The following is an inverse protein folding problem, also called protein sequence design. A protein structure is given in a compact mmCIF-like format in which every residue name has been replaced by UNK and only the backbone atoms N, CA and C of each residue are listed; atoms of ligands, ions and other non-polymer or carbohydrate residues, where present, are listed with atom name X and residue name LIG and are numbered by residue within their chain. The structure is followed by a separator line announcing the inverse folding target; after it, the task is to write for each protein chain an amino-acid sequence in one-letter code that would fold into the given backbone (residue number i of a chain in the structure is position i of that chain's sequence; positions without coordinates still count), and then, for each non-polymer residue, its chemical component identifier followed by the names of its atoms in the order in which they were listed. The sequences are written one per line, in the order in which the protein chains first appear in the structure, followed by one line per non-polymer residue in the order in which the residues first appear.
data_IF_955342998492
#
_entry.id   IF_955342998492
#
_cell.length_a   1.000
_cell.length_b   1.000
_cell.length_c   1.000
_cell.angle_alpha   90.00
_cell.angle_beta   90.00
_cell.angle_gamma   90.00
#
_symmetry.space_group_name_H-M   'P 1'
#
loop_
_entity.id
_entity.type
_entity.pdbx_description
1 polymer ?
#
# COMPACT_ATOMS: atom_id res chain seq x y z
N UNK A 1 18.09 15.40 18.88
CA UNK A 1 18.70 15.10 17.40
C UNK A 1 18.14 13.94 16.67
N UNK A 2 18.51 12.93 17.25
CA UNK A 2 18.17 11.29 16.89
C UNK A 2 16.48 11.16 16.68
N UNK A 3 16.07 11.65 17.73
CA UNK A 3 14.49 11.51 17.72
C UNK A 3 13.84 12.06 16.45
N UNK A 4 14.49 13.59 16.40
CA UNK A 4 13.80 14.52 15.03
C UNK A 4 14.16 13.65 13.86
N UNK A 5 15.52 12.93 13.37
CA UNK A 5 15.56 12.34 12.43
C UNK A 5 15.21 10.93 12.25
N UNK A 6 14.97 9.98 13.53
CA UNK A 6 13.76 9.13 13.10
C UNK A 6 12.52 9.79 12.89
N UNK A 7 11.51 10.88 13.15
CA UNK A 7 10.33 11.11 12.69
C UNK A 7 10.13 11.53 11.75
N UNK A 8 11.42 12.16 11.41
CA UNK A 8 10.97 12.79 9.92
C UNK A 8 10.91 11.48 8.50
N UNK A 9 12.61 10.38 9.28
CA UNK A 9 12.08 9.25 8.26
C UNK A 9 11.36 8.53 8.33
N UNK A 10 10.43 8.15 9.27
CA UNK A 10 9.18 7.84 9.43
C UNK A 10 8.07 8.72 8.45
N UNK A 11 8.13 9.78 8.38
CA UNK A 11 7.10 10.60 7.56
C UNK A 11 7.20 10.37 6.22
N UNK A 12 9.06 10.00 5.93
CA UNK A 12 8.86 9.95 4.54
C UNK A 12 8.51 8.63 4.29
N UNK A 13 8.99 7.62 5.02
CA UNK A 13 8.41 6.13 4.73
C UNK A 13 6.74 6.26 4.67
N UNK A 14 6.28 6.63 5.51
CA UNK A 14 4.59 7.05 5.61
C UNK A 14 4.14 7.15 4.53
N UNK A 15 5.09 8.20 3.75
CA UNK A 15 4.61 8.78 2.38
C UNK A 15 4.94 8.10 1.39
N UNK A 16 6.14 7.17 0.79
CA UNK A 16 5.99 6.06 0.19
C UNK A 16 5.63 5.08 0.16
N UNK A 17 4.92 4.63 1.70
CA UNK A 17 3.92 3.61 1.68
C UNK A 17 2.98 3.59 0.64
N UNK A 18 2.17 4.73 0.26
CA UNK A 18 1.42 5.24 -0.62
C UNK A 18 1.94 4.59 -2.43
N UNK A 19 2.97 4.59 -2.69
CA UNK A 19 3.62 3.78 -4.02
C UNK A 19 3.87 2.70 -3.78
N UNK A 20 4.60 1.98 -3.09
CA UNK A 20 5.17 0.91 -2.35
C UNK A 20 3.59 -0.24 -2.02
N UNK A 21 2.91 0.80 -1.83
CA UNK A 21 1.68 -0.51 -1.62
C UNK A 21 1.58 -0.98 -2.99
N UNK A 22 1.75 -0.48 -4.59
CA UNK A 22 1.04 -1.04 -5.41
C UNK A 22 1.53 -2.83 -5.39
N UNK A 23 2.63 -3.06 -5.56
CA UNK A 23 3.58 -4.01 -6.06
C UNK A 23 3.56 -4.89 -4.92
N UNK A 24 2.58 -4.88 -3.46
CA UNK A 24 2.20 -5.16 -2.38
C UNK A 24 0.72 -6.30 -2.45
N UNK A 25 -0.01 -5.15 -3.00
CA UNK A 25 -1.45 -5.56 -3.57
C UNK A 25 -1.22 -6.51 -4.66
N UNK A 26 -0.30 -6.75 -5.15
CA UNK A 26 -0.24 -7.11 -6.48
C UNK A 26 0.15 -8.44 -6.20
N UNK A 27 1.10 -8.93 -5.70
CA UNK A 27 1.72 -10.14 -4.66
C UNK A 27 0.96 -10.49 -4.11
N UNK A 28 -0.28 -9.66 -3.29
CA UNK A 28 -0.67 -10.16 -2.30
C UNK A 28 -1.70 -10.97 -2.98
N UNK A 29 -2.06 -10.09 -4.02
CA UNK A 29 -3.44 -10.65 -5.00
C UNK A 29 -3.35 -11.52 -5.83
N UNK A 30 -2.11 -12.05 -6.34
CA UNK A 30 -1.39 -13.41 -6.89
C UNK A 30 -1.58 -14.30 -5.71
N UNK A 31 -0.83 -14.06 -4.56
CA UNK A 31 -0.92 -14.80 -3.64
C UNK A 31 -2.56 -15.60 -3.49
N UNK A 32 -3.26 -14.67 -3.13
CA UNK A 32 -4.63 -15.01 -2.91
C UNK A 32 -5.40 -15.64 -3.83
N UNK A 33 -5.25 -15.41 -5.37
CA UNK A 33 -5.96 -16.19 -6.21
C UNK A 33 -5.36 -17.71 -6.36
N UNK A 34 -3.71 -17.67 -6.09
CA UNK A 34 -3.17 -18.42 -6.65
C UNK A 34 -3.09 -19.63 -5.29
N UNK A 35 -4.10 -19.24 -4.45
CA UNK A 35 -4.64 -20.69 -3.11
C UNK A 35 -6.15 -20.60 -3.56
N UNK A 36 -6.72 -19.92 -4.65
CA UNK A 36 -8.05 -19.84 -4.78
C UNK A 36 -7.86 -21.00 -6.24
N UNK A 37 -7.34 -21.15 -7.19
CA UNK A 37 -6.88 -21.78 -8.29
C UNK A 37 -5.17 -21.74 -8.49
N UNK A 38 -4.27 -22.85 -8.28
CA UNK A 38 -3.17 -23.45 -8.11
C UNK A 38 -2.67 -22.94 -9.42
N UNK A 39 -2.69 -22.31 -10.59
CA UNK A 39 -2.18 -21.90 -11.56
C UNK A 39 -2.21 -20.86 -11.65
N UNK A 40 -2.54 -19.50 -10.74
CA UNK A 40 -2.65 -18.11 -11.20
C UNK A 40 -1.78 -17.62 -10.97
N UNK A 41 -1.34 -16.93 -12.13
CA UNK A 41 0.34 -16.13 -12.02
C UNK A 41 0.42 -14.66 -12.42
N UNK A 42 1.61 -14.01 -12.53
CA UNK A 42 1.57 -12.50 -12.66
C UNK A 42 0.76 -12.13 -14.08
N UNK A 43 1.59 -13.17 -15.21
CA UNK A 43 0.87 -13.29 -16.70
C UNK A 43 -1.21 -13.14 -16.42
N UNK A 44 -1.48 -14.00 -15.85
CA UNK A 44 -3.05 -13.87 -15.52
C UNK A 44 -2.84 -12.95 -15.38
N UNK A 45 -2.81 -12.04 -14.49
CA UNK A 45 -2.69 -10.40 -14.24
C UNK A 45 -3.01 -9.93 -14.86
N UNK A 46 -1.69 -9.88 -16.10
CA UNK A 46 -2.05 -8.72 -16.57
C UNK A 46 -2.57 -9.00 -17.99
N UNK A 47 -2.74 -10.73 -18.78
CA UNK A 47 -3.32 -10.76 -19.59
C UNK A 47 -5.27 -11.00 -19.59
N UNK A 48 -5.23 -11.28 -18.20
CA UNK A 48 -6.55 -11.51 -17.74
C UNK A 48 -7.52 -10.82 -18.03
N UNK A 49 -8.98 -11.16 -17.65
CA UNK A 49 -10.19 -10.30 -18.07
C UNK A 49 -9.89 -9.25 -17.45
N UNK A 50 -10.20 -8.12 -17.36
CA UNK A 50 -10.03 -6.58 -17.02
C UNK A 50 -10.75 -6.64 -15.44
N UNK A 51 -11.80 -7.51 -15.00
CA UNK A 51 -12.11 -7.41 -14.08
C UNK A 51 -10.98 -8.04 -12.49
N UNK A 52 -9.78 -8.49 -12.91
CA UNK A 52 -8.45 -8.56 -11.95
C UNK A 52 -7.95 -7.30 -11.74
N UNK A 53 -7.78 -6.51 -13.18
CA UNK A 53 -7.15 -5.05 -12.93
C UNK A 53 -8.57 -4.06 -12.21
N UNK A 54 -9.04 -4.25 -12.57
CA UNK A 54 -10.19 -3.70 -11.68
C UNK A 54 -10.37 -3.72 -10.45
N UNK A 55 -10.06 -4.75 -9.73
CA UNK A 55 -10.22 -5.47 -8.22
C UNK A 55 -8.32 -4.55 -7.57
N UNK A 56 -7.64 -5.16 -8.60
CA UNK A 56 -6.17 -4.68 -7.78
C UNK A 56 -6.62 -2.90 -7.92
N UNK A 57 -6.91 -2.16 -8.57
CA UNK A 57 -7.33 -0.87 -8.40
C UNK A 57 -8.14 -0.07 -7.48
N UNK A 58 -9.71 -1.44 -7.80
CA UNK A 58 -10.27 -0.83 -6.17
C UNK A 58 -10.09 -1.63 -4.84
N UNK A 59 -9.00 -2.20 -4.45
CA UNK A 59 -7.92 -2.62 -3.37
C UNK A 59 -7.53 -1.52 -3.10
N UNK A 60 -6.27 -0.92 -4.26
CA UNK A 60 -5.34 0.33 -4.04
C UNK A 60 -6.25 1.33 -3.86
N UNK A 61 -7.51 2.02 -4.24
CA UNK A 61 -8.16 3.03 -4.17
C UNK A 61 -8.63 2.45 -2.88
N UNK A 62 -9.37 1.78 -2.42
CA UNK A 62 -9.85 1.77 -0.87
C UNK A 62 -8.56 1.92 0.10
N UNK A 63 -7.46 1.59 -0.35
CA UNK A 63 -6.03 1.89 0.33
C UNK A 63 -5.43 3.00 0.78
N UNK A 64 -5.71 3.79 -0.70
CA UNK A 64 -5.64 5.38 -0.80
C UNK A 64 -6.42 6.49 -0.13
N UNK A 65 -7.90 5.78 0.80
CA UNK A 65 -8.78 6.43 1.28
C UNK A 65 -8.31 6.42 2.78
N UNK A 66 -8.15 5.21 2.79
CA UNK A 66 -7.70 5.16 4.27
C UNK A 66 -6.29 5.46 4.95
N UNK A 67 -5.24 5.43 3.74
CA UNK A 67 -4.33 6.03 3.85
C UNK A 67 -4.32 7.66 4.35
N UNK A 68 -5.08 8.37 3.11
CA UNK A 68 -5.33 9.87 2.93
C UNK A 68 -6.48 10.17 4.49
N UNK A 69 -7.03 9.60 5.03
CA UNK A 69 -7.75 9.22 6.17
C UNK A 69 -6.67 9.87 7.24
N UNK A 70 -5.77 8.48 7.56
CA UNK A 70 -4.85 8.40 8.43
C UNK A 70 -3.20 9.12 8.12
N UNK A 71 -3.73 9.64 7.04
CA UNK A 71 -2.34 10.64 6.93
C UNK A 71 -1.70 12.09 7.95
N UNK A 72 -3.42 12.33 7.94
CA UNK A 72 -3.88 14.07 8.92
C UNK A 72 -3.17 13.16 10.74
N UNK A 73 -3.60 11.97 10.89
CA UNK A 73 -3.40 11.77 12.28
C UNK A 73 -1.35 11.32 12.76
N UNK A 74 -1.35 10.38 11.36
CA UNK A 74 0.45 9.68 11.83
C UNK A 74 1.32 11.18 11.29
N UNK A 75 1.35 12.10 10.78
CA UNK A 75 2.16 13.37 10.52
C UNK A 75 1.88 14.14 11.45
N UNK A 76 0.25 14.22 12.76
CA UNK A 76 0.25 15.07 13.50
C UNK A 76 1.31 14.74 15.04
N UNK A 77 1.12 13.04 14.68
CA UNK A 77 1.35 12.21 15.97
C UNK A 77 3.17 12.32 15.72
N UNK A 78 3.31 11.96 14.74
CA UNK A 78 5.15 12.02 14.25
C UNK A 78 5.89 13.46 14.89
N UNK A 79 5.00 14.64 14.50
CA UNK A 79 5.44 15.61 14.51
C UNK A 79 5.15 16.11 16.27
N UNK A 80 4.93 15.88 16.92
CA UNK A 80 4.43 15.85 18.30
C UNK A 80 5.72 15.21 18.85
N UNK A 81 6.32 13.81 18.38
CA UNK A 81 7.65 13.58 19.20
C UNK A 81 8.63 14.11 18.80
N UNK A 82 8.79 15.32 17.72
CA UNK A 82 10.03 16.07 17.28
C UNK A 82 10.05 17.25 18.54
N UNK A 83 9.02 17.49 19.54
CA UNK A 83 9.01 18.38 20.51
C UNK A 83 8.76 17.81 21.82
#
# INVERSE_FOLDING_TARGET
MLIAQLSQLLILLWKLSSVFVIPLIMVGYVMVMNSYDESFTFEDLDQGKNFHKWLVLAIYLVYLLLWNRSNKGVVSYLKKLEY
#
